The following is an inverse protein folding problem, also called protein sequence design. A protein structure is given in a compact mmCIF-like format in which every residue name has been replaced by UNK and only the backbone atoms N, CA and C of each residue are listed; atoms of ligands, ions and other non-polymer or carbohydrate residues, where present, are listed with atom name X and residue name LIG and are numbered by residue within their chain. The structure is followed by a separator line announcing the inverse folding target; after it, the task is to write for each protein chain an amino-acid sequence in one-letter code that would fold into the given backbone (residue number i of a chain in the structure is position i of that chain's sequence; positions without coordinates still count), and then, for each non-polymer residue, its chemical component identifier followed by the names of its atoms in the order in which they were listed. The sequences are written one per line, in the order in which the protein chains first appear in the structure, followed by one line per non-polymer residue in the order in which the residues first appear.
data_IF_870506956575
#
_entry.id   IF_870506956575
#
_cell.length_a   1.000
_cell.length_b   1.000
_cell.length_c   1.000
_cell.angle_alpha   90.00
_cell.angle_beta   90.00
_cell.angle_gamma   90.00
#
_symmetry.space_group_name_H-M   'P 1'
#
loop_
_entity.id
_entity.type
_entity.pdbx_description
1 polymer ?
#
# COMPACT_ATOMS: atom_id res chain seq x y z
N UNK A 1 -33.37 -35.76 -21.92
CA UNK A 1 -32.33 -35.90 -20.88
C UNK A 1 -32.06 -34.38 -20.67
N UNK A 2 -31.89 -33.96 -19.38
CA UNK A 2 -31.00 -32.94 -19.24
C UNK A 2 -29.45 -32.90 -19.31
N UNK A 3 -28.71 -32.27 -20.10
CA UNK A 3 -27.19 -32.35 -19.74
C UNK A 3 -26.68 -32.48 -18.34
N UNK A 4 -25.87 -32.97 -18.14
CA UNK A 4 -24.98 -32.79 -16.46
C UNK A 4 -24.58 -31.64 -16.14
N UNK A 5 -24.93 -31.03 -15.29
CA UNK A 5 -24.16 -30.31 -14.69
C UNK A 5 -22.72 -30.26 -13.85
N UNK A 6 -21.90 -30.10 -14.39
CA UNK A 6 -20.62 -30.31 -13.97
C UNK A 6 -20.64 -29.35 -12.66
N UNK A 7 -19.80 -29.83 -11.66
CA UNK A 7 -19.24 -29.57 -10.40
C UNK A 7 -18.79 -27.94 -10.33
N UNK A 8 -19.27 -26.78 -9.85
CA UNK A 8 -18.94 -26.23 -9.94
C UNK A 8 -17.49 -26.19 -8.68
N UNK A 9 -16.21 -25.90 -9.31
CA UNK A 9 -15.37 -25.29 -8.36
C UNK A 9 -15.60 -24.88 -7.22
N UNK A 10 -14.95 -25.11 -5.97
CA UNK A 10 -14.91 -24.20 -4.77
C UNK A 10 -15.17 -22.76 -5.22
N UNK A 11 -15.71 -22.26 -4.50
CA UNK A 11 -16.28 -21.19 -4.82
C UNK A 11 -15.16 -20.37 -3.54
N UNK A 12 -14.18 -19.47 -3.94
CA UNK A 12 -13.21 -18.85 -3.19
C UNK A 12 -13.97 -17.93 -2.65
N UNK A 13 -14.78 -17.99 -1.86
CA UNK A 13 -15.78 -16.81 -0.95
C UNK A 13 -14.54 -15.97 0.13
N UNK A 14 -13.90 -16.48 0.36
CA UNK A 14 -12.53 -15.22 1.28
C UNK A 14 -12.14 -14.61 0.19
N UNK A 15 -11.61 -13.16 1.42
CA UNK A 15 -10.99 -12.04 0.63
C UNK A 15 -8.97 -12.66 0.51
N UNK A 16 -8.95 -12.36 -0.73
CA UNK A 16 -7.45 -12.36 -0.98
C UNK A 16 -6.67 -11.28 -0.99
N UNK A 17 -5.46 -10.83 0.04
CA UNK A 17 -5.20 -9.51 0.33
C UNK A 17 -3.34 -9.70 -0.01
N UNK A 18 -2.88 -8.72 -0.65
CA UNK A 18 -1.77 -8.28 -1.01
C UNK A 18 -1.72 -6.86 0.32
N UNK A 19 -0.22 -7.10 1.37
CA UNK A 19 0.43 -6.10 1.89
C UNK A 19 1.32 -5.81 1.45
N UNK A 20 2.09 -4.70 0.86
CA UNK A 20 3.09 -4.40 0.84
C UNK A 20 3.65 -3.51 1.70
N UNK A 21 5.28 -3.55 2.01
CA UNK A 21 5.71 -2.95 3.26
C UNK A 21 5.66 -4.05 4.82
N UNK A 22 5.76 -5.32 4.60
CA UNK A 22 5.39 -6.48 5.45
C UNK A 22 6.14 -6.35 6.35
N UNK A 23 7.75 -5.52 6.36
CA UNK A 23 8.66 -5.43 7.28
C UNK A 23 8.67 -4.05 8.06
N UNK A 24 7.87 -2.92 7.47
CA UNK A 24 7.41 -1.98 8.25
C UNK A 24 6.64 -3.06 9.74
N UNK A 25 6.53 -1.44 10.28
CA UNK A 25 5.39 -1.76 11.59
C UNK A 25 3.81 -2.21 11.25
N UNK A 26 3.73 -1.01 10.53
CA UNK A 26 1.82 -1.10 9.85
C UNK A 26 1.72 -2.20 8.55
N UNK A 27 2.64 -2.75 7.88
CA UNK A 27 2.40 -3.89 7.28
C UNK A 27 2.54 -5.05 8.01
N UNK A 28 3.51 -5.09 9.33
CA UNK A 28 3.23 -6.07 10.06
C UNK A 28 2.24 -6.39 10.94
N UNK A 29 1.62 -5.15 11.06
CA UNK A 29 0.76 -5.40 12.43
C UNK A 29 -0.61 -5.50 11.44
N UNK A 30 -1.05 -4.98 10.13
CA UNK A 30 -1.65 -5.37 9.47
C UNK A 30 -1.75 -6.53 9.01
N UNK A 31 -0.82 -7.26 9.06
CA UNK A 31 -0.67 -8.27 8.35
C UNK A 31 -1.00 -9.52 9.47
N UNK A 32 -0.90 -9.43 10.79
CA UNK A 32 -1.30 -9.95 11.82
C UNK A 32 -2.70 -9.91 12.45
N UNK A 33 -3.27 -8.60 12.18
CA UNK A 33 -4.89 -8.22 11.84
C UNK A 33 -5.72 -8.82 11.16
N UNK A 34 -5.30 -9.01 9.22
CA UNK A 34 -5.78 -9.82 8.58
C UNK A 34 -5.60 -11.42 9.07
N UNK A 35 -4.54 -11.79 9.29
CA UNK A 35 -4.37 -13.21 10.00
C UNK A 35 -6.04 -13.91 11.01
N UNK A 36 -6.00 -13.19 12.16
CA UNK A 36 -7.25 -12.74 12.51
C UNK A 36 -8.64 -12.99 12.56
N UNK A 37 -8.56 -12.69 10.92
CA UNK A 37 -9.92 -12.36 9.93
C UNK A 37 -10.43 -13.75 9.42
N UNK A 38 -11.13 -14.33 10.21
CA UNK A 38 -11.67 -15.31 9.04
C UNK A 38 -12.16 -15.18 7.79
N UNK A 39 -12.74 -13.83 7.31
CA UNK A 39 -13.08 -13.55 6.19
C UNK A 39 -11.78 -13.39 4.61
N UNK A 40 -11.19 -13.34 5.50
CA UNK A 40 -9.10 -13.15 4.48
C UNK A 40 -8.66 -14.91 4.33
N UNK A 41 -9.30 -15.65 3.44
CA UNK A 41 -8.40 -16.33 2.66
C UNK A 41 -6.79 -16.50 3.18
N UNK A 42 -6.20 -15.65 1.94
CA UNK A 42 -4.95 -15.53 1.63
C UNK A 42 -4.36 -13.86 1.54
N UNK A 43 -2.92 -14.50 2.35
CA UNK A 43 -2.52 -12.52 2.86
C UNK A 43 -0.98 -13.27 2.01
N UNK A 44 -1.07 -11.88 1.25
CA UNK A 44 0.34 -12.19 1.06
C UNK A 44 0.83 -10.94 0.95
N UNK A 45 2.43 -11.05 2.03
CA UNK A 45 2.70 -9.83 2.25
C UNK A 45 4.60 -9.61 1.23
N UNK A 46 4.51 -8.49 0.54
CA UNK A 46 5.62 -8.41 -0.20
C UNK A 46 6.43 -7.02 0.59
N UNK A 47 8.01 -6.78 0.70
CA UNK A 47 9.05 -6.75 0.78
C UNK A 47 10.53 -6.97 0.79
N UNK A 48 11.21 -5.79 0.61
CA UNK A 48 12.63 -6.19 0.42
C UNK A 48 13.40 -7.02 2.00
N UNK A 49 12.70 -6.42 2.86
CA UNK A 49 13.49 -6.77 4.77
C UNK A 49 12.35 -7.89 4.80
N UNK A 50 12.43 -8.93 5.84
CA UNK A 50 11.20 -9.69 6.71
C UNK A 50 10.80 -8.99 7.43
N UNK A 51 9.90 -9.39 7.79
CA UNK A 51 8.73 -8.84 8.70
C UNK A 51 9.07 -8.80 10.35
N UNK A 52 9.15 -8.12 11.14
CA UNK A 52 9.33 -7.94 12.53
C UNK A 52 8.70 -8.29 13.86
N UNK A 53 7.20 -8.97 12.92
CA UNK A 53 6.46 -10.01 13.57
C UNK A 53 6.18 -11.06 13.39
N UNK A 54 6.45 -11.94 14.27
CA UNK A 54 5.35 -13.50 13.70
C UNK A 54 4.50 -13.24 13.00
N UNK A 55 4.63 -14.00 12.01
CA UNK A 55 3.44 -14.23 11.02
C UNK A 55 2.85 -15.80 10.87
N UNK A 56 2.00 -16.28 10.91
CA UNK A 56 1.82 -17.94 10.62
C UNK A 56 0.82 -18.09 9.41
N UNK A 57 0.36 -17.29 8.85
CA UNK A 57 -0.63 -17.73 7.66
C UNK A 57 0.04 -16.69 6.50
N UNK A 58 0.73 -15.68 6.55
CA UNK A 58 1.21 -14.60 6.14
C UNK A 58 2.26 -15.01 5.20
N UNK A 59 2.22 -15.50 3.67
CA UNK A 59 3.09 -16.17 3.00
C UNK A 59 4.20 -14.81 2.29
N UNK A 60 5.18 -14.60 2.91
CA UNK A 60 6.50 -13.47 2.92
C UNK A 60 6.92 -13.66 1.36
N UNK A 61 7.14 -12.77 0.44
CA UNK A 61 7.68 -12.85 -0.58
C UNK A 61 8.99 -11.75 -0.67
N UNK A 62 10.04 -12.06 -0.66
CA UNK A 62 11.03 -10.98 -0.59
C UNK A 62 11.17 -10.20 -2.15
N UNK A 63 10.42 -9.28 -2.15
CA UNK A 63 10.88 -9.07 -3.47
C UNK A 63 11.02 -7.16 -3.73
N UNK A 64 11.86 -6.37 -4.68
CA UNK A 64 11.94 -5.25 -4.89
C UNK A 64 10.60 -4.75 -5.51
N UNK A 65 10.42 -3.60 -5.73
CA UNK A 65 9.09 -3.30 -6.33
C UNK A 65 9.33 -3.24 -7.70
N UNK A 66 9.97 -3.92 -8.49
CA UNK A 66 10.06 -3.74 -10.05
C UNK A 66 8.84 -4.96 -10.81
N UNK A 67 8.68 -3.78 -11.29
CA UNK A 67 7.19 -4.79 -12.00
C UNK A 67 6.84 -5.91 -12.81
N UNK A 68 7.71 -6.30 -13.57
CA UNK A 68 7.55 -7.68 -13.71
C UNK A 68 7.51 -8.84 -12.42
N UNK A 69 8.08 -8.63 -11.65
CA UNK A 69 7.77 -9.52 -10.84
C UNK A 69 6.03 -8.93 -9.72
N UNK A 70 6.15 -7.85 -9.79
CA UNK A 70 4.72 -7.32 -9.53
C UNK A 70 3.47 -8.16 -9.64
N UNK A 71 3.90 -7.89 -11.31
CA UNK A 71 2.85 -8.12 -12.57
C UNK A 71 2.33 -9.80 -12.31
N UNK A 72 3.62 -10.98 -12.02
CA UNK A 72 3.61 -12.17 -11.81
C UNK A 72 2.35 -12.46 -10.45
N UNK A 73 3.11 -11.98 -9.17
CA UNK A 73 2.88 -12.19 -7.84
C UNK A 73 0.96 -11.93 -7.99
N UNK A 74 0.75 -10.66 -8.44
CA UNK A 74 -0.77 -9.79 -8.46
C UNK A 74 -1.47 -11.21 -9.55
N UNK A 75 -1.42 -11.44 -10.88
CA UNK A 75 -1.80 -12.37 -11.59
C UNK A 75 -1.53 -13.77 -11.06
N UNK A 76 -0.45 -14.10 -10.01
CA UNK A 76 -0.12 -15.78 -9.85
C UNK A 76 -1.35 -16.13 -8.51
N UNK A 77 -1.78 -14.56 -7.63
CA UNK A 77 -2.15 -15.18 -6.50
C UNK A 77 -3.49 -14.74 -6.08
N UNK A 78 -4.07 -13.88 -7.27
CA UNK A 78 -5.25 -13.66 -8.00
C UNK A 78 -5.98 -12.61 -6.26
N UNK A 79 -5.03 -11.69 -6.21
CA UNK A 79 -5.64 -10.91 -5.17
C UNK A 79 -6.58 -10.08 -5.39
N UNK A 80 -7.69 -9.91 -4.24
CA UNK A 80 -8.79 -8.77 -5.03
C UNK A 80 -8.51 -7.36 -4.33
N UNK A 81 -7.85 -7.55 -2.93
CA UNK A 81 -7.56 -5.99 -2.15
C UNK A 81 -5.74 -5.96 -2.21
N UNK A 82 -5.78 -4.66 -2.50
CA UNK A 82 -3.88 -4.28 -1.62
C UNK A 82 -3.82 -3.29 -0.89
N UNK A 83 -3.23 -3.72 -0.01
CA UNK A 83 -2.90 -2.44 1.10
C UNK A 83 -1.37 -1.92 0.93
N UNK A 84 -1.18 -1.08 0.57
CA UNK A 84 0.51 -0.37 0.50
C UNK A 84 0.43 0.45 1.23
N UNK A 85 1.59 -0.21 2.57
CA UNK A 85 2.09 0.71 3.30
C UNK A 85 3.36 1.12 3.08
N UNK A 86 4.03 0.46 1.72
CA UNK A 86 5.54 0.80 1.87
C UNK A 86 5.74 2.04 1.16
N UNK A 87 5.63 3.27 2.50
CA UNK A 87 6.39 4.69 2.15
C UNK A 87 6.77 5.09 2.90
N UNK A 88 8.53 5.26 2.35
CA UNK A 88 9.59 5.58 3.38
C UNK A 88 8.77 6.81 3.43
N UNK A 89 8.59 7.87 4.65
CA UNK A 89 8.45 9.15 5.12
C UNK A 89 9.18 9.75 6.28
N UNK A 90 10.53 9.16 6.48
CA UNK A 90 11.50 8.80 7.30
C UNK A 90 12.69 9.80 5.92
N UNK A 91 13.31 10.86 5.96
CA UNK A 91 14.27 10.90 5.14
C UNK A 91 15.72 10.82 5.75
N UNK A 92 16.01 9.98 7.03
CA UNK A 92 17.20 9.71 7.37
C UNK A 92 17.58 8.30 7.55
N UNK A 93 16.65 7.51 6.97
CA UNK A 93 16.31 6.08 6.62
C UNK A 93 17.11 5.31 4.99
N UNK A 94 17.32 6.53 4.21
CA UNK A 94 17.83 6.45 2.70
C UNK A 94 17.95 7.63 2.38
N UNK A 95 19.07 7.35 0.91
CA UNK A 95 19.25 8.90 0.33
C UNK A 95 18.18 8.94 -0.63
N UNK A 96 17.70 10.43 -0.88
CA UNK A 96 16.47 10.90 -2.45
C UNK A 96 16.03 9.85 -3.08
N UNK A 97 17.06 9.94 -3.73
CA UNK A 97 16.86 8.86 -4.72
C UNK A 97 16.26 7.41 -4.91
N UNK A 98 16.56 6.82 -3.70
CA UNK A 98 16.17 5.91 -3.41
C UNK A 98 14.90 6.37 -2.77
N UNK A 99 14.33 6.97 -2.03
CA UNK A 99 13.33 6.89 -1.67
C UNK A 99 12.48 7.54 -2.62
N UNK A 100 12.90 7.79 -3.87
CA UNK A 100 11.80 8.09 -4.93
C UNK A 100 11.61 6.85 -5.69
N UNK A 101 12.82 6.07 -5.67
CA UNK A 101 12.40 4.73 -6.69
C UNK A 101 11.47 4.10 -6.09
N UNK A 102 11.45 3.87 -4.16
CA UNK A 102 10.97 2.94 -3.75
C UNK A 102 9.02 3.90 -3.34
N UNK A 103 9.66 4.79 -3.73
CA UNK A 103 7.85 5.46 -2.63
C UNK A 103 7.02 5.37 -4.29
N UNK A 104 7.94 5.87 -5.56
CA UNK A 104 7.24 7.20 -6.57
C UNK A 104 7.18 5.58 -7.80
N UNK A 105 8.53 5.05 -8.08
CA UNK A 105 8.31 4.09 -8.91
C UNK A 105 7.81 2.69 -8.29
N UNK A 106 7.96 2.70 -7.37
CA UNK A 106 7.42 1.01 -6.65
C UNK A 106 5.88 1.55 -6.66
N UNK A 107 4.87 2.48 -6.64
CA UNK A 107 4.09 2.78 -6.44
C UNK A 107 3.34 2.97 -7.67
N UNK A 108 3.82 3.34 -8.76
CA UNK A 108 3.62 2.83 -10.16
C UNK A 108 3.43 1.42 -10.59
N UNK A 109 4.40 1.07 -10.21
CA UNK A 109 4.69 -0.04 -10.88
C UNK A 109 3.67 -0.94 -10.33
N UNK A 110 3.32 -0.95 -9.48
CA UNK A 110 2.65 -1.60 -8.40
C UNK A 110 0.78 -1.60 -8.41
N UNK A 111 0.59 -0.18 -9.11
CA UNK A 111 -0.47 0.02 -10.08
C UNK A 111 -0.55 -0.38 -11.07
N UNK A 112 0.58 0.06 -11.55
CA UNK A 112 0.10 -0.72 -14.01
C UNK A 112 -0.06 -2.21 -13.34
N UNK A 113 0.75 -3.37 -12.65
CA UNK A 113 0.03 -4.67 -11.88
C UNK A 113 -1.39 -4.28 -11.56
N UNK A 114 -2.02 -3.92 -10.67
CA UNK A 114 -3.06 -3.78 -10.42
C UNK A 114 -4.25 -3.52 -11.69
N UNK A 115 -3.49 -2.87 -12.64
CA UNK A 115 -4.59 -2.30 -13.55
C UNK A 115 -4.42 -3.13 -15.36
N UNK A 116 -3.71 -4.42 -14.88
CA UNK A 116 -3.84 -5.23 -15.33
C UNK A 116 -5.39 -5.86 -16.45
N UNK A 117 -5.56 -5.97 -17.39
CA UNK A 117 -6.56 -6.48 -18.05
C UNK A 117 -7.17 -7.35 -17.30
N UNK A 118 -6.45 -8.28 -16.67
CA UNK A 118 -6.70 -9.79 -16.05
C UNK A 118 -6.92 -9.55 -15.06
N UNK A 119 -6.28 -8.39 -14.38
CA UNK A 119 -6.68 -8.14 -12.69
C UNK A 119 -7.81 -8.19 -11.90
N UNK A 120 -7.96 -8.90 -10.67
CA UNK A 120 -8.89 -9.37 -10.18
C UNK A 120 -9.08 -7.97 -8.77
N UNK A 121 -7.80 -7.06 -8.89
CA UNK A 121 -7.80 -6.08 -7.98
C UNK A 121 -9.45 -5.40 -7.97
N UNK A 122 -10.02 -5.32 -6.50
CA UNK A 122 -11.39 -4.27 -6.68
C UNK A 122 -11.04 -3.58 -5.55
N UNK A 123 -10.36 -3.25 -4.44
CA UNK A 123 -9.94 -2.33 -3.36
C UNK A 123 -8.89 -2.18 -3.00
N UNK A 124 -8.31 -0.97 -3.11
CA UNK A 124 -6.56 -0.50 -3.22
C UNK A 124 -6.49 0.15 -1.96
N UNK A 125 -5.81 0.12 -0.61
CA UNK A 125 -5.57 0.67 0.03
C UNK A 125 -4.64 1.38 0.54
N UNK A 126 -3.98 2.93 0.19
CA UNK A 126 -2.87 3.30 0.18
C UNK A 126 -2.37 4.01 1.59
N UNK A 127 -1.06 3.64 2.36
CA UNK A 127 -0.81 4.40 3.31
C UNK A 127 -0.11 5.70 2.70
N UNK A 128 -0.83 7.01 3.47
CA UNK A 128 -0.08 8.12 3.14
C UNK A 128 0.12 9.04 4.47
N UNK A 129 0.73 10.47 4.57
CA UNK A 129 0.71 10.50 5.61
C UNK A 129 0.51 12.34 5.54
N UNK A 130 0.24 12.83 6.56
CA UNK A 130 -0.66 14.49 6.69
C UNK A 130 0.77 15.26 6.11
N UNK A 131 1.97 14.66 6.28
CA UNK A 131 2.78 15.83 5.22
C UNK A 131 2.84 16.29 3.92
N UNK A 132 1.51 15.72 3.22
CA UNK A 132 1.18 16.32 2.06
C UNK A 132 0.60 17.69 2.24
N UNK A 133 0.08 17.85 3.57
CA UNK A 133 -0.50 19.58 3.47
C UNK A 133 0.52 20.65 3.84
N UNK A 134 1.69 20.12 4.24
CA UNK A 134 3.05 20.69 4.36
C UNK A 134 3.06 20.46 6.12
N UNK A 135 4.57 21.02 6.63
CA UNK A 135 4.98 21.06 7.65
C UNK A 135 5.56 22.08 8.29
N UNK A 136 5.69 23.46 7.57
CA UNK A 136 5.71 24.81 7.99
C UNK A 136 5.27 25.43 8.84
N UNK A 137 5.63 27.00 9.59
CA UNK A 137 4.77 27.47 10.33
C UNK A 137 3.57 28.15 9.65
N UNK A 138 3.87 28.56 8.45
CA UNK A 138 2.89 28.52 7.92
C UNK A 138 1.25 28.00 6.85
N UNK A 139 1.86 27.25 7.33
CA UNK A 139 0.94 25.80 6.85
C UNK A 139 -0.40 25.71 8.27
N UNK A 140 -1.77 25.31 7.62
CA UNK A 140 -2.46 25.18 8.52
C UNK A 140 -2.58 24.34 9.41
N UNK A 141 -3.06 24.32 11.01
CA UNK A 141 -2.95 23.64 11.99
C UNK A 141 -4.55 22.49 11.68
N UNK A 142 -5.42 23.44 10.89
CA UNK A 142 -6.60 22.53 10.95
C UNK A 142 -6.87 23.01 9.18
N UNK A 143 -6.83 21.45 8.50
CA UNK A 143 -6.67 20.79 7.22
C UNK A 143 -8.25 19.61 7.15
N UNK A 144 -9.03 19.99 5.78
CA UNK A 144 -9.73 18.64 5.33
C UNK A 144 -8.82 18.01 4.04
N UNK A 145 -9.84 16.90 4.09
CA UNK A 145 -8.65 16.25 2.72
C UNK A 145 -8.65 16.69 1.55
N UNK A 146 -9.01 17.66 1.08
CA UNK A 146 -9.18 19.07 -0.09
C UNK A 146 -8.37 20.17 0.57
N UNK A 147 -7.64 20.52 1.45
CA UNK A 147 -7.30 21.23 1.73
C UNK A 147 -5.62 21.22 1.14
N UNK A 148 -5.04 22.41 -0.24
CA UNK A 148 -4.49 22.37 -0.55
C UNK A 148 -2.78 22.95 0.59
N UNK A 149 -1.62 22.66 0.39
CA UNK A 149 -0.72 22.98 1.41
C UNK A 149 -0.77 24.45 1.09
N UNK A 150 -0.09 25.46 1.26
CA UNK A 150 -0.32 26.55 1.68
C UNK A 150 1.36 27.36 1.03
N UNK A 151 2.05 26.34 0.69
CA UNK A 151 3.15 27.13 -0.08
C UNK A 151 3.50 25.56 -0.67
N UNK A 152 4.62 25.75 -1.65
CA UNK A 152 5.09 24.90 -2.91
C UNK A 152 5.94 23.98 -1.88
N UNK A 153 5.76 22.56 -2.03
CA UNK A 153 6.28 21.93 -1.40
C UNK A 153 7.90 21.58 -1.66
N UNK A 154 8.57 21.74 -0.33
CA UNK A 154 10.02 21.37 -0.48
C UNK A 154 10.63 20.79 -0.10
N UNK A 155 10.21 19.86 0.90
CA UNK A 155 10.92 19.08 1.56
C UNK A 155 10.76 17.34 0.44
N UNK A 156 11.92 16.94 0.24
CA UNK A 156 11.60 15.31 -0.01
C UNK A 156 10.42 14.76 -0.13
N UNK A 157 10.22 14.47 1.03
CA UNK A 157 9.34 13.63 1.47
C UNK A 157 7.51 14.02 0.95
N UNK A 158 7.75 15.42 1.59
CA UNK A 158 6.50 16.26 0.58
C UNK A 158 6.13 15.71 -0.83
N UNK A 159 6.93 15.95 -1.89
CA UNK A 159 7.49 15.77 -3.06
C UNK A 159 7.12 14.38 -3.17
N UNK A 160 7.39 13.52 -2.25
CA UNK A 160 7.46 12.08 -2.99
C UNK A 160 5.91 11.78 -2.81
N UNK A 161 5.47 12.24 -1.63
CA UNK A 161 3.74 11.92 -0.83
C UNK A 161 2.84 12.36 -2.11
N UNK A 162 2.95 13.93 -2.60
CA UNK A 162 2.22 14.48 -3.45
C UNK A 162 2.30 13.57 -4.88
N UNK A 163 3.51 13.35 -5.08
CA UNK A 163 3.80 12.45 -6.44
C UNK A 163 3.13 11.19 -6.18
N UNK A 164 2.96 10.48 -5.16
CA UNK A 164 2.49 8.86 -4.93
C UNK A 164 0.93 9.17 -4.92
N UNK A 165 0.27 10.50 -4.76
CA UNK A 165 -0.86 10.21 -4.45
C UNK A 165 -1.73 11.05 -5.82
N UNK A 166 -0.82 11.53 -6.60
CA UNK A 166 -1.02 11.93 -8.12
C UNK A 166 -1.38 10.27 -8.52
N UNK A 167 -0.56 9.66 -8.67
CA UNK A 167 -0.22 8.58 -9.06
C UNK A 167 -2.28 7.38 -8.23
N UNK A 168 -1.91 7.63 -7.22
CA UNK A 168 -3.88 7.31 -7.00
C UNK A 168 -4.47 7.85 -7.59
N UNK A 169 -4.59 9.05 -7.35
CA UNK A 169 -6.41 9.21 -8.35
C UNK A 169 -6.12 9.20 -9.35
N UNK A 170 -4.74 9.71 -10.69
CA UNK A 170 -5.14 8.93 -11.70
C UNK A 170 -5.05 7.14 -12.19
N UNK A 171 -4.83 6.67 -11.08
CA UNK A 171 -5.55 5.20 -11.07
C UNK A 171 -6.84 5.11 -10.30
N UNK A 172 -7.41 5.65 -9.93
CA UNK A 172 -8.38 5.68 -9.61
C UNK A 172 -9.58 6.02 -10.77
N UNK A 173 -9.20 7.21 -11.57
CA UNK A 173 -9.76 7.59 -12.40
C UNK A 173 -10.02 6.87 -13.20
N UNK A 174 -8.65 5.79 -14.09
CA UNK A 174 -8.83 5.06 -14.74
C UNK A 174 -9.57 3.63 -14.41
N UNK A 175 -9.51 3.36 -13.16
CA UNK A 175 -10.09 2.12 -12.55
C UNK A 175 -11.34 2.19 -11.68
N UNK A 176 -12.37 2.56 -12.71
CA UNK A 176 -13.59 3.14 -11.90
C UNK A 176 -14.43 2.01 -11.24
N UNK A 177 -14.10 0.75 -11.71
CA UNK A 177 -14.42 -0.77 -11.08
C UNK A 177 -13.82 -0.85 -9.64
N UNK A 178 -12.84 -0.01 -9.44
CA UNK A 178 -11.59 -0.41 -7.88
C UNK A 178 -12.15 0.38 -6.74
N UNK A 179 -12.12 0.59 -5.88
CA UNK A 179 -12.29 1.00 -4.73
C UNK A 179 -10.86 1.35 -4.05
N UNK A 180 -10.87 2.78 -4.41
CA UNK A 180 -9.40 3.13 -3.24
C UNK A 180 -10.21 4.16 -2.45
N UNK A 181 -9.27 3.52 -1.18
CA UNK A 181 -8.92 4.47 -0.41
C UNK A 181 -7.46 4.99 0.04
N UNK A 182 -7.18 6.50 0.26
CA UNK A 182 -5.89 6.92 0.65
C UNK A 182 -5.95 7.75 1.84
N UNK A 183 -5.38 6.78 3.15
CA UNK A 183 -5.17 7.35 4.12
C UNK A 183 -3.99 8.06 4.70
N UNK A 184 -4.40 8.94 5.54
CA UNK A 184 -3.14 10.28 5.62
C UNK A 184 -2.75 10.53 7.25
N UNK A 185 -2.14 9.62 7.31
CA UNK A 185 -1.26 9.55 8.71
C UNK A 185 -0.58 10.41 9.45
N UNK A 186 -0.96 10.91 10.28
CA UNK A 186 -0.55 11.98 11.39
C UNK A 186 0.82 11.14 11.84
N UNK A 187 1.91 12.04 12.10
CA UNK A 187 2.93 10.90 13.71
C UNK A 187 2.11 10.09 14.59
N UNK A 188 2.23 9.09 14.53
CA UNK A 188 2.31 7.92 15.74
C UNK A 188 3.04 7.69 16.95
N UNK A 189 2.48 7.94 17.92
CA UNK A 189 3.40 7.90 18.83
C UNK A 189 3.09 6.56 19.58
N UNK A 190 3.30 5.65 20.07
CA UNK A 190 3.88 4.57 20.98
C UNK A 190 5.04 3.58 21.06
N UNK A 191 5.01 3.23 22.11
CA UNK A 191 5.95 2.39 22.51
C UNK A 191 6.54 1.15 21.58
N UNK A 192 5.79 0.80 20.49
CA UNK A 192 6.55 -0.29 19.91
C UNK A 192 7.22 1.05 18.27
N UNK A 193 6.85 1.85 18.51
CA UNK A 193 7.10 2.45 17.06
C UNK A 193 7.54 3.57 17.33
N UNK A 194 9.07 3.37 16.01
CA UNK A 194 10.28 4.17 16.17
C UNK A 194 9.92 4.98 15.28
N UNK A 195 9.84 6.56 15.35
CA UNK A 195 9.23 7.44 14.44
C UNK A 195 10.95 8.88 14.50
N UNK A 196 10.64 10.08 13.78
CA UNK A 196 11.70 10.38 13.99
C UNK A 196 11.47 11.78 15.63
N UNK A 197 10.60 11.51 16.34
CA UNK A 197 9.97 12.03 16.99
C UNK A 197 10.24 11.87 18.14
N UNK A 198 10.32 10.01 18.28
CA UNK A 198 10.77 9.23 19.67
C UNK A 198 12.53 8.77 19.13
N UNK A 199 13.13 8.88 18.45
CA UNK A 199 14.40 8.88 18.66
C UNK A 199 15.47 9.96 19.15
#
# INVERSE_FOLDING_TARGET
MPAPQLPGGPHQTGRRVLVTGLGTFWGGRIAQALEADPTVDVIIGLDTTEPTVELERTEYVRVDANYSILAKIVRATRVDTIIHTFLVVDPTQMSKRAMHEVNVIGTMNLFAAASAPDSTVRNVIVKSATAVYGCGPEDPTWFTEDTPPSRALRRPVERSLDQVEGYVRDFAEDNPHVVVSLLRFSNVIGSEIVTPLTR
#
